data_IF_705569030030
#
_entry.id   IF_705569030030
#
_cell.length_a   1.000
_cell.length_b   1.000
_cell.length_c   1.000
_cell.angle_alpha   90.00
_cell.angle_beta   90.00
_cell.angle_gamma   90.00
#
_symmetry.space_group_name_H-M   'P 1'
#
loop_
_entity.id
_entity.type
_entity.pdbx_description
1 polymer ?
#
# COMPACT_ATOMS: atom_id res chain seq x y z
N UNK A 1 -7.69 -2.02 -11.51
CA UNK A 1 -7.90 -2.23 -10.21
C UNK A 1 -7.33 -3.58 -10.01
N UNK A 2 -7.76 -5.04 -10.53
CA UNK A 2 -7.15 -6.14 -10.20
C UNK A 2 -5.65 -6.45 -10.15
N UNK A 3 -5.18 -5.33 -10.97
CA UNK A 3 -3.71 -5.81 -11.06
C UNK A 3 -2.94 -5.20 -10.28
N UNK A 4 -3.37 -4.26 -9.09
CA UNK A 4 -3.11 -3.29 -8.27
C UNK A 4 -3.17 -4.33 -7.18
N UNK A 5 -4.05 -5.08 -6.66
CA UNK A 5 -4.68 -5.39 -5.63
C UNK A 5 -4.08 -7.43 -5.92
N UNK A 6 -3.78 -7.12 -6.68
CA UNK A 6 -3.34 -8.90 -7.36
C UNK A 6 -1.51 -8.24 -6.62
N UNK A 7 -1.03 -7.95 -7.08
CA UNK A 7 0.43 -7.27 -6.83
C UNK A 7 0.36 -7.07 -5.20
N UNK A 8 0.13 -6.87 -4.54
CA UNK A 8 0.17 -6.39 -3.63
C UNK A 8 -0.03 -7.40 -2.67
N UNK A 9 -1.48 -8.33 -2.96
CA UNK A 9 -1.61 -9.51 -2.72
C UNK A 9 -0.09 -10.93 -2.71
N UNK A 10 -0.15 -10.55 -3.65
CA UNK A 10 1.32 -11.07 -4.02
C UNK A 10 2.32 -10.69 -3.24
N UNK A 11 2.52 -10.46 -2.30
CA UNK A 11 3.63 -9.19 -1.81
C UNK A 11 3.31 -10.03 -0.09
N UNK A 12 1.70 -10.33 0.13
CA UNK A 12 1.23 -10.38 1.26
C UNK A 12 0.90 -9.10 2.17
N UNK A 13 0.80 -8.19 1.16
CA UNK A 13 -0.02 -7.07 1.50
C UNK A 13 -1.91 -7.33 1.57
N UNK A 14 -2.41 -6.82 2.56
CA UNK A 14 -3.85 -7.52 2.55
C UNK A 14 -4.61 -6.60 2.80
N UNK A 15 -6.11 -6.59 2.10
CA UNK A 15 -7.15 -5.48 2.36
C UNK A 15 -7.80 -5.97 3.47
N UNK A 16 -7.36 -5.65 4.79
CA UNK A 16 -8.23 -6.24 6.01
C UNK A 16 -9.88 -5.72 6.29
N UNK A 17 -10.22 -4.31 6.30
CA UNK A 17 -11.10 -3.38 6.57
C UNK A 17 -12.04 -3.10 5.28
N UNK A 18 -11.81 -4.08 3.97
CA UNK A 18 -12.32 -3.61 2.81
C UNK A 18 -12.38 -2.25 2.64
N UNK A 19 -12.10 -1.83 2.59
CA UNK A 19 -11.72 -0.38 2.14
C UNK A 19 -10.52 0.41 1.80
N UNK A 20 -10.02 -0.65 0.57
CA UNK A 20 -8.84 -0.51 0.42
C UNK A 20 -7.79 -0.25 0.41
N UNK A 21 -7.51 -0.60 1.64
CA UNK A 21 -6.01 -0.49 2.60
C UNK A 21 -5.25 -1.43 2.53
N UNK A 22 -4.23 -1.77 2.38
CA UNK A 22 -3.56 -3.14 2.24
C UNK A 22 -2.84 -2.99 3.52
N UNK A 23 -2.28 -4.24 4.09
CA UNK A 23 -1.77 -4.19 5.50
C UNK A 23 -0.88 -5.01 5.20
N UNK A 24 0.63 -5.02 5.66
CA UNK A 24 1.52 -5.96 6.01
C UNK A 24 1.80 -6.42 7.22
N UNK A 25 1.89 -6.81 8.35
CA UNK A 25 1.68 -7.20 9.42
C UNK A 25 3.60 -7.23 10.15
N UNK A 26 4.29 -7.43 8.61
CA UNK A 26 6.36 -6.80 8.37
C UNK A 26 6.02 -5.93 8.42
N UNK A 27 5.43 -5.10 7.92
CA UNK A 27 5.93 -3.37 7.42
C UNK A 27 5.20 -2.55 8.42
N UNK A 28 6.27 -1.58 8.37
CA UNK A 28 5.89 -0.17 9.22
C UNK A 28 4.95 0.66 8.15
N UNK A 29 4.56 -0.02 7.02
CA UNK A 29 3.91 0.99 6.54
C UNK A 29 2.28 0.55 6.08
N UNK A 30 1.40 0.98 5.63
CA UNK A 30 0.08 1.12 5.10
C UNK A 30 -0.29 1.64 3.24
N UNK A 31 -0.69 0.58 2.61
CA UNK A 31 -1.20 1.27 1.51
C UNK A 31 -2.57 1.37 1.11
N UNK A 32 -3.07 2.62 0.50
CA UNK A 32 -4.22 3.03 0.57
C UNK A 32 -4.28 3.38 -0.94
N UNK A 33 -5.08 2.60 -1.83
CA UNK A 33 -5.67 2.63 -2.97
C UNK A 33 -6.98 3.41 -3.48
N UNK A 34 -6.81 4.53 -3.36
CA UNK A 34 -7.91 5.90 -4.18
C UNK A 34 -8.07 5.72 -5.81
N UNK A 35 -9.19 4.93 -5.80
CA UNK A 35 -9.79 4.59 -7.29
C UNK A 35 -10.11 6.33 -7.65
N UNK A 36 -11.03 6.70 -7.26
CA UNK A 36 -11.57 7.98 -7.87
C UNK A 36 -10.68 9.19 -8.12
N UNK A 37 -9.44 9.04 -7.36
CA UNK A 37 -8.37 9.94 -7.32
C UNK A 37 -7.05 9.09 -8.51
N UNK A 38 -7.22 8.00 -9.02
CA UNK A 38 -6.01 6.88 -9.41
C UNK A 38 -4.61 6.85 -8.68
N UNK A 39 -4.86 7.32 -7.53
CA UNK A 39 -3.44 7.57 -6.52
C UNK A 39 -3.49 6.40 -5.57
N UNK A 40 -2.17 6.05 -5.53
CA UNK A 40 -1.41 4.89 -4.54
C UNK A 40 -0.47 5.21 -3.56
N UNK A 41 -1.46 5.73 -2.11
CA UNK A 41 -0.50 6.05 -1.14
C UNK A 41 0.15 4.98 -0.09
N UNK A 42 1.46 5.60 -0.01
CA UNK A 42 2.40 4.47 1.55
C UNK A 42 2.35 5.70 2.46
N UNK A 43 1.61 5.18 3.52
CA UNK A 43 1.70 5.91 4.89
C UNK A 43 2.25 5.19 5.93
N UNK A 44 2.84 6.00 6.72
CA UNK A 44 2.95 5.05 8.20
C UNK A 44 2.19 4.29 8.84
N UNK A 45 2.23 3.18 9.39
CA UNK A 45 1.77 2.08 10.18
C UNK A 45 2.20 2.00 11.63
N UNK A 46 1.73 2.60 12.52
CA UNK A 46 2.01 2.25 14.61
C UNK A 46 1.79 1.38 14.58
N UNK A 47 0.85 0.25 13.81
CA UNK A 47 0.17 -0.98 14.20
C UNK A 47 -0.95 -0.84 14.61
N UNK A 48 -1.37 -0.07 15.60
CA UNK A 48 -2.88 0.20 15.61
C UNK A 48 -3.58 0.45 15.64
N UNK A 49 -4.17 1.08 13.93
CA UNK A 49 -4.94 1.89 13.06
C UNK A 49 -4.45 1.49 11.97
N UNK A 50 -3.85 0.86 11.74
CA UNK A 50 -3.74 0.10 10.31
C UNK A 50 -3.59 1.27 8.92
N UNK A 51 -2.85 2.36 10.00
CA UNK A 51 -2.32 3.32 8.83
C UNK A 51 -3.08 4.26 8.74
N UNK A 52 -4.49 4.35 9.45
CA UNK A 52 -5.39 5.79 9.33
C UNK A 52 -5.09 6.84 9.99
N UNK A 53 -4.21 6.82 10.58
CA UNK A 53 -3.75 8.13 10.81
C UNK A 53 -2.11 8.61 10.64
N UNK A 54 -1.89 7.85 9.67
CA UNK A 54 -0.46 7.50 9.85
C UNK A 54 -0.29 8.67 8.53
N UNK A 55 0.90 9.46 8.35
CA UNK A 55 1.74 10.14 7.73
C UNK A 55 1.68 9.95 6.05
N UNK A 56 1.33 10.73 5.51
CA UNK A 56 1.80 10.16 3.83
C UNK A 56 3.15 10.71 3.70
N UNK A 57 3.95 9.23 3.05
CA UNK A 57 5.26 8.97 3.06
C UNK A 57 5.51 9.31 1.30
N UNK A 58 4.75 8.32 0.68
CA UNK A 58 4.92 8.13 -0.91
C UNK A 58 4.06 8.26 -1.22
N UNK A 59 3.22 8.82 -2.37
CA UNK A 59 2.60 8.74 -3.27
C UNK A 59 2.67 8.23 -4.80
N UNK A 60 1.92 7.03 -5.40
CA UNK A 60 2.37 6.89 -6.96
C UNK A 60 0.86 6.80 -7.83
N UNK A 61 1.20 7.23 -8.83
CA UNK A 61 0.36 7.25 -9.87
C UNK A 61 -0.40 6.06 -10.96
N UNK A 62 0.82 5.21 -10.57
CA UNK A 62 0.63 3.23 -11.51
C UNK A 62 1.15 2.89 -10.71
N UNK A 63 0.96 1.71 -11.24
CA UNK A 63 1.36 -0.13 -10.10
C UNK A 63 3.15 0.14 -11.05
N UNK A 64 3.06 0.80 -11.92
CA UNK A 64 5.09 0.51 -12.35
C UNK A 64 5.59 1.17 -11.48
N UNK A 65 5.53 2.76 -10.70
CA UNK A 65 5.99 3.12 -10.02
C UNK A 65 6.01 2.68 -8.56
N UNK A 66 5.05 2.25 -7.98
CA UNK A 66 4.83 1.14 -6.66
C UNK A 66 5.82 -0.53 -6.74
N UNK A 67 6.00 -1.13 -8.36
CA UNK A 67 6.78 -1.81 -8.30
C UNK A 67 8.32 -1.32 -8.37
N UNK A 68 8.78 -0.43 -8.53
CA UNK A 68 9.78 0.26 -8.70
C UNK A 68 10.65 0.53 -7.63
N UNK A 69 9.26 1.35 -6.60
CA UNK A 69 9.51 1.80 -5.03
C UNK A 69 10.00 -0.02 -4.24
N UNK A 70 9.00 -1.17 -4.59
CA UNK A 70 8.95 -2.40 -3.96
C UNK A 70 10.46 -2.95 -3.87
N UNK A 71 10.70 -2.99 -5.23
CA UNK A 71 11.89 -3.84 -5.21
C UNK A 71 13.62 -2.94 -4.78
N UNK A 72 13.21 -1.15 -4.96
CA UNK A 72 14.10 -0.50 -4.33
C UNK A 72 14.26 -0.76 -2.94
N UNK A 73 12.92 -0.59 -2.42
CA UNK A 73 13.09 -0.44 -0.68
C UNK A 73 13.05 -1.63 0.35
N UNK A 74 12.24 -2.37 -0.46
CA UNK A 74 11.88 -3.73 0.43
C UNK A 74 12.56 -4.80 0.04
N UNK A 75 12.87 -5.02 -1.34
CA UNK A 75 13.60 -6.25 -1.69
C UNK A 75 12.75 -7.23 -2.08
N UNK A 76 11.13 -7.22 -2.16
CA UNK A 76 10.04 -7.76 -2.62
C UNK A 76 10.18 -7.80 -3.74
#
# INVERSE_FOLDING_TARGET
MNHIETFLQSKNWLDTDLDARYINVHHPYAILVSEDEGRITLRGNTGFDNGQNGEEIFSFTSLKELQEWFENNIGE
#
